data_IF_973145390043
#
_entry.id   IF_973145390043
#
_cell.length_a   1.000
_cell.length_b   1.000
_cell.length_c   1.000
_cell.angle_alpha   90.00
_cell.angle_beta   90.00
_cell.angle_gamma   90.00
#
_symmetry.space_group_name_H-M   'P 1'
#
loop_
_entity.id
_entity.type
_entity.pdbx_description
1 polymer ?
#
# COMPACT_ATOMS: atom_id res chain seq x y z
N UNK A 1 -8.08 -4.63 -32.44
CA UNK A 1 -7.69 -4.09 -31.21
C UNK A 1 -8.64 -3.80 -30.40
N UNK A 2 -10.29 -3.31 -29.71
CA UNK A 2 -10.09 -3.26 -28.40
C UNK A 2 -10.04 -4.32 -27.26
N UNK A 3 -10.20 -5.82 -27.70
CA UNK A 3 -9.80 -6.72 -27.54
C UNK A 3 -8.98 -7.10 -26.47
N UNK A 4 -7.48 -6.51 -27.41
CA UNK A 4 -6.19 -6.67 -26.87
C UNK A 4 -6.32 -5.58 -26.14
N UNK A 5 -6.54 -4.26 -26.24
CA UNK A 5 -6.71 -2.95 -25.02
C UNK A 5 -7.09 -3.21 -23.58
N UNK A 6 -8.29 -3.72 -23.76
CA UNK A 6 -8.48 -4.45 -22.29
C UNK A 6 -8.39 -5.63 -21.88
N UNK A 7 -7.43 -6.68 -22.63
CA UNK A 7 -6.73 -7.09 -21.90
C UNK A 7 -5.40 -7.09 -21.38
N UNK A 8 -4.90 -6.05 -22.05
CA UNK A 8 -4.02 -5.26 -21.36
C UNK A 8 -3.84 -4.28 -20.28
N UNK A 9 -4.97 -3.90 -20.26
CA UNK A 9 -5.70 -2.94 -18.90
C UNK A 9 -6.54 -3.95 -17.92
N UNK A 10 -6.60 -5.04 -18.12
CA UNK A 10 -7.00 -6.31 -17.27
C UNK A 10 -5.88 -6.64 -16.63
N UNK A 11 -4.90 -6.92 -17.52
CA UNK A 11 -3.62 -7.39 -16.70
C UNK A 11 -2.22 -6.54 -16.18
N UNK A 12 -2.75 -5.23 -16.47
CA UNK A 12 -2.37 -3.71 -15.23
C UNK A 12 -2.74 -3.94 -14.53
N UNK A 13 -3.77 -3.46 -14.21
CA UNK A 13 -4.86 -3.62 -13.16
C UNK A 13 -4.19 -4.74 -12.15
N UNK A 14 -4.10 -5.67 -12.56
CA UNK A 14 -4.38 -7.15 -11.78
C UNK A 14 -2.65 -7.19 -11.39
N UNK A 15 -1.65 -7.11 -12.31
CA UNK A 15 -0.40 -6.63 -11.71
C UNK A 15 0.13 -5.54 -10.66
N UNK A 16 -0.77 -4.91 -10.81
CA UNK A 16 -1.14 -3.15 -9.69
C UNK A 16 -1.22 -4.01 -8.77
N UNK A 17 -2.63 -4.62 -8.33
CA UNK A 17 -2.71 -4.93 -7.28
C UNK A 17 -2.10 -6.56 -6.48
N UNK A 18 -1.56 -6.74 -7.61
CA UNK A 18 -0.69 -8.72 -7.15
C UNK A 18 0.62 -7.97 -6.43
N UNK A 19 1.11 -6.84 -7.35
CA UNK A 19 2.75 -6.20 -6.65
C UNK A 19 2.39 -5.70 -5.33
N UNK A 20 1.12 -4.38 -5.30
CA UNK A 20 1.34 -4.09 -4.30
C UNK A 20 1.07 -5.28 -2.81
N UNK A 21 -0.59 -6.07 -2.65
CA UNK A 21 -0.56 -7.07 -1.80
C UNK A 21 0.58 -7.79 -1.63
N UNK A 22 1.70 -8.15 -2.48
CA UNK A 22 2.58 -8.61 -2.07
C UNK A 22 3.88 -7.72 -1.66
N UNK A 23 4.30 -6.83 -1.85
CA UNK A 23 5.41 -5.81 -1.54
C UNK A 23 4.94 -5.70 0.04
N UNK A 24 3.68 -5.23 0.38
CA UNK A 24 3.26 -4.99 1.56
C UNK A 24 3.36 -6.30 2.70
N UNK A 25 2.84 -7.35 2.29
CA UNK A 25 2.63 -8.95 3.19
C UNK A 25 4.45 -9.11 2.88
N UNK A 26 5.43 -9.09 2.13
CA UNK A 26 6.60 -9.35 1.80
C UNK A 26 7.06 -8.76 3.20
N UNK A 27 6.99 -7.44 3.26
CA UNK A 27 7.22 -6.46 4.42
C UNK A 27 7.11 -7.09 5.77
N UNK A 28 6.01 -6.49 5.57
CA UNK A 28 5.56 -7.24 7.06
C UNK A 28 5.94 -9.25 7.99
N UNK A 29 6.04 -9.25 6.78
CA UNK A 29 6.25 -11.15 7.31
C UNK A 29 7.07 -11.44 7.09
N UNK A 30 8.36 -10.68 6.13
CA UNK A 30 9.67 -11.34 6.16
C UNK A 30 10.47 -10.31 6.01
N UNK A 31 10.26 -8.95 6.16
CA UNK A 31 11.16 -7.85 6.20
C UNK A 31 11.40 -7.31 7.70
N UNK A 32 10.44 -6.83 8.37
CA UNK A 32 10.21 -6.16 9.54
C UNK A 32 10.93 -6.87 10.86
N UNK A 33 10.26 -7.87 11.04
CA UNK A 33 10.99 -9.05 12.03
C UNK A 33 12.04 -9.40 12.39
N UNK A 34 12.94 -9.85 11.13
CA UNK A 34 14.35 -10.41 10.86
C UNK A 34 15.38 -9.04 10.92
N UNK A 35 14.73 -7.81 10.81
CA UNK A 35 15.58 -7.16 10.47
C UNK A 35 15.89 -6.21 12.38
N UNK A 36 14.23 -5.96 12.95
CA UNK A 36 14.53 -5.72 14.06
C UNK A 36 15.19 -6.90 14.97
N UNK A 37 14.81 -8.04 14.85
CA UNK A 37 15.76 -9.37 15.49
C UNK A 37 17.10 -9.43 15.25
N UNK A 38 17.45 -8.83 14.14
CA UNK A 38 18.91 -9.09 13.26
C UNK A 38 20.00 -8.18 13.90
N UNK A 39 19.34 -6.57 13.77
CA UNK A 39 20.40 -5.66 14.09
C UNK A 39 20.52 -4.90 15.86
N UNK A 40 21.73 -4.49 16.28
CA UNK A 40 22.31 -4.28 17.36
C UNK A 40 21.72 -3.08 18.01
N UNK A 41 21.11 -2.50 17.22
CA UNK A 41 20.27 -0.65 17.47
C UNK A 41 19.05 -1.06 16.99
N UNK A 42 17.75 -0.57 18.11
CA UNK A 42 16.85 -0.10 17.18
C UNK A 42 16.41 0.78 16.83
N UNK A 43 17.47 1.64 16.67
CA UNK A 43 17.50 3.40 15.87
C UNK A 43 18.16 2.73 14.47
N UNK A 44 18.98 1.46 13.84
CA UNK A 44 19.90 1.07 12.98
C UNK A 44 18.51 0.16 12.19
N UNK A 45 17.52 -0.59 12.87
CA UNK A 45 16.71 -1.47 12.71
C UNK A 45 15.70 -0.68 12.05
N UNK A 46 15.09 0.63 12.66
CA UNK A 46 14.42 1.55 12.67
C UNK A 46 14.46 2.22 10.93
N UNK A 47 15.72 2.70 10.49
CA UNK A 47 16.58 3.32 9.81
C UNK A 47 16.48 2.48 8.20
N UNK A 48 16.91 1.26 8.71
CA UNK A 48 17.00 0.23 7.33
C UNK A 48 15.26 0.16 6.84
N UNK A 49 14.81 -0.48 8.08
CA UNK A 49 12.66 -0.83 7.08
C UNK A 49 12.32 0.70 6.87
N UNK A 50 12.30 1.89 7.85
CA UNK A 50 12.24 3.30 6.74
C UNK A 50 12.79 3.26 5.49
N UNK A 51 13.83 3.11 5.09
CA UNK A 51 14.87 3.29 3.48
C UNK A 51 13.65 1.97 2.52
N UNK A 52 13.41 1.02 3.37
CA UNK A 52 12.62 -0.09 2.47
C UNK A 52 10.86 0.11 2.18
N UNK A 53 10.23 0.96 3.51
CA UNK A 53 9.08 1.57 3.22
C UNK A 53 8.83 2.46 2.42
N UNK A 54 10.20 3.06 2.11
CA UNK A 54 9.96 4.39 1.38
C UNK A 54 9.84 4.04 -0.26
N UNK A 55 11.22 2.67 0.09
CA UNK A 55 11.03 2.08 -1.59
C UNK A 55 9.77 1.62 -1.93
N UNK A 56 8.89 0.89 -0.75
CA UNK A 56 7.75 0.04 -1.37
C UNK A 56 6.94 1.25 -1.29
N UNK A 57 6.59 2.19 -0.89
CA UNK A 57 5.58 3.38 -1.17
C UNK A 57 5.49 3.75 -2.52
N UNK A 58 6.69 4.14 -3.34
CA UNK A 58 7.48 4.39 -4.47
C UNK A 58 6.41 3.67 -5.45
N UNK A 59 6.67 1.76 -4.89
CA UNK A 59 6.14 0.59 -5.76
C UNK A 59 4.75 1.06 -6.00
N UNK A 60 4.11 0.99 -4.87
CA UNK A 60 2.60 1.65 -4.50
C UNK A 60 1.55 2.79 -4.79
N UNK A 61 2.74 3.39 -5.38
CA UNK A 61 1.99 4.70 -6.59
C UNK A 61 2.08 4.32 -8.10
N UNK A 62 3.41 3.63 -8.06
CA UNK A 62 3.49 2.95 -9.35
C UNK A 62 2.07 2.29 -9.78
N UNK A 63 1.94 1.28 -8.59
CA UNK A 63 0.84 0.41 -8.72
C UNK A 63 -0.71 1.15 -8.66
N UNK A 64 -0.50 2.12 -8.06
CA UNK A 64 -2.48 2.90 -7.97
C UNK A 64 -2.08 3.38 -9.33
N UNK A 65 -0.97 4.00 -10.39
CA UNK A 65 -0.92 4.40 -11.33
C UNK A 65 -1.76 3.78 -12.14
N UNK A 66 -1.12 2.74 -12.02
CA UNK A 66 -1.50 1.11 -13.07
C UNK A 66 -3.38 0.88 -13.11
N UNK A 67 -3.69 1.22 -11.81
CA UNK A 67 -5.17 0.45 -11.52
C UNK A 67 -5.96 1.87 -11.83
N UNK A 68 -5.54 3.01 -11.72
CA UNK A 68 -6.42 4.30 -12.00
C UNK A 68 -6.37 4.19 -13.47
N UNK A 69 -5.73 4.15 -14.07
CA UNK A 69 -5.49 3.99 -15.67
C UNK A 69 -6.29 3.04 -16.61
N UNK A 70 -6.52 2.00 -15.70
CA UNK A 70 -6.95 1.01 -16.47
C UNK A 70 -8.65 1.36 -15.72
N UNK A 71 -8.79 1.57 -14.47
CA UNK A 71 -10.26 1.69 -14.18
C UNK A 71 -10.92 3.20 -15.18
N UNK A 72 -9.85 3.76 -15.53
CA UNK A 72 -10.22 5.36 -16.35
C UNK A 72 -10.60 4.87 -17.89
N UNK A 73 -9.98 3.72 -18.65
CA UNK A 73 -10.44 3.04 -19.32
C UNK A 73 -11.54 2.38 -19.40
N UNK A 74 -11.82 1.35 -18.53
CA UNK A 74 -13.04 1.45 -18.66
C UNK A 74 -14.34 1.53 -17.98
N UNK A 75 -13.86 2.31 -17.67
CA UNK A 75 -15.50 3.44 -16.77
C UNK A 75 -15.40 4.31 -18.22
N UNK A 76 -14.58 5.17 -19.20
CA UNK A 76 -14.89 4.98 -20.44
C UNK A 76 -15.79 4.51 -21.36
N UNK A 77 -15.54 2.81 -21.19
CA UNK A 77 -16.15 1.97 -22.57
C UNK A 77 -17.54 1.85 -21.60
N UNK A 78 -18.55 1.83 -22.08
CA UNK A 78 -20.17 2.00 -21.44
C UNK A 78 -20.47 0.96 -21.41
N UNK A 79 -20.06 -0.22 -22.49
CA UNK A 79 -20.44 -1.51 -22.69
C UNK A 79 -19.57 -2.25 -21.61
N UNK A 80 -18.44 -2.24 -20.90
CA UNK A 80 -18.03 -3.05 -19.71
C UNK A 80 -18.02 -2.96 -18.66
N UNK A 81 -19.74 -2.12 -18.55
CA UNK A 81 -20.23 -1.72 -16.87
C UNK A 81 -20.51 -2.37 -16.61
N UNK A 82 -20.01 -3.55 -15.76
CA UNK A 82 -20.66 -4.24 -15.36
C UNK A 82 -20.93 -3.68 -13.54
N UNK A 83 -21.54 -4.70 -12.63
CA UNK A 83 -21.89 -4.37 -11.16
C UNK A 83 -20.59 -4.90 -10.33
N UNK A 84 -19.79 -5.45 -10.95
CA UNK A 84 -18.71 -6.52 -11.00
C UNK A 84 -17.43 -5.65 -10.94
N UNK A 85 -17.46 -4.28 -12.23
CA UNK A 85 -16.27 -3.74 -12.78
C UNK A 85 -16.51 -2.31 -11.74
N UNK A 86 -17.97 -1.79 -11.48
CA UNK A 86 -17.95 -0.74 -10.60
C UNK A 86 -17.41 -0.83 -9.02
N UNK A 87 -17.66 -2.13 -8.55
CA UNK A 87 -17.10 -2.52 -7.18
C UNK A 87 -15.74 -2.90 -7.30
N UNK A 88 -15.42 -3.15 -8.20
CA UNK A 88 -13.44 -3.05 -8.32
C UNK A 88 -12.91 -1.72 -8.29
N UNK A 89 -13.49 -1.29 -9.27
CA UNK A 89 -13.48 0.50 -9.18
C UNK A 89 -13.28 1.40 -8.12
N UNK A 90 -14.50 0.96 -7.29
CA UNK A 90 -14.74 1.70 -5.84
C UNK A 90 -13.55 0.84 -4.79
N UNK A 91 -13.81 -0.10 -4.56
CA UNK A 91 -12.05 -1.14 -4.03
C UNK A 91 -10.74 -0.63 -4.49
N UNK A 92 -10.32 -0.65 -6.04
CA UNK A 92 -9.29 0.48 -6.15
C UNK A 92 -9.51 1.85 -5.72
N UNK A 93 -10.38 3.08 -5.93
CA UNK A 93 -10.38 3.90 -5.44
C UNK A 93 -10.23 4.03 -3.84
N UNK A 94 -10.60 3.16 -3.22
CA UNK A 94 -10.48 3.11 -1.44
C UNK A 94 -8.92 2.95 -1.44
N UNK A 95 -8.34 1.77 -2.39
CA UNK A 95 -6.88 1.30 -1.57
C UNK A 95 -5.83 2.54 -1.87
N UNK A 96 -6.22 3.49 -3.09
CA UNK A 96 -5.37 4.55 -3.42
C UNK A 96 -5.77 5.51 -2.69
N UNK A 97 -7.46 6.18 -1.69
CA UNK A 97 -7.57 7.07 -0.88
C UNK A 97 -6.59 7.07 0.08
N UNK A 98 -6.48 5.54 1.29
CA UNK A 98 -6.26 4.99 1.97
C UNK A 98 -4.09 5.02 1.93
N UNK A 99 -3.77 4.91 0.63
CA UNK A 99 -2.41 4.81 0.60
C UNK A 99 -2.12 6.78 0.40
N UNK A 100 -2.78 7.17 -0.23
CA UNK A 100 -2.24 8.07 -0.39
C UNK A 100 -2.58 9.17 1.47
N UNK A 101 -3.39 8.74 2.32
CA UNK A 101 -3.36 8.69 3.41
C UNK A 101 -1.73 8.51 4.35
N UNK A 102 -1.74 7.33 4.46
CA UNK A 102 -0.81 6.46 5.13
C UNK A 102 0.37 6.84 4.55
N UNK A 103 0.75 6.84 3.23
CA UNK A 103 2.05 6.44 2.82
C UNK A 103 2.50 8.39 2.21
N UNK A 104 1.93 9.27 2.71
CA UNK A 104 2.33 10.63 2.14
C UNK A 104 2.09 11.23 3.53
N UNK A 105 1.02 11.65 4.13
CA UNK A 105 1.15 12.06 5.59
C UNK A 105 1.37 11.83 6.73
N UNK A 106 0.91 10.34 6.98
CA UNK A 106 1.57 9.89 8.13
C UNK A 106 3.39 9.27 8.35
N UNK A 107 3.55 8.63 6.94
CA UNK A 107 5.20 9.13 6.40
C UNK A 107 5.90 10.14 6.50
N UNK A 108 5.62 10.82 6.42
CA UNK A 108 6.01 12.27 6.28
C UNK A 108 6.43 12.81 7.91
N UNK A 109 5.55 12.68 8.90
CA UNK A 109 5.42 13.34 10.31
C UNK A 109 6.28 12.19 10.97
N UNK A 110 5.94 10.54 10.52
CA UNK A 110 6.51 9.91 11.21
C UNK A 110 8.13 10.17 10.64
N UNK A 111 8.84 10.51 9.72
CA UNK A 111 9.96 10.56 9.42
C UNK A 111 10.85 11.76 10.22
N UNK A 112 9.61 13.06 10.15
CA UNK A 112 10.49 14.26 11.26
C UNK A 112 10.71 13.42 12.48
N UNK A 113 9.82 13.15 13.15
CA UNK A 113 9.75 12.80 14.33
C UNK A 113 10.67 11.64 14.70
N UNK A 114 11.38 10.68 13.79
CA UNK A 114 11.99 9.76 13.75
C UNK A 114 13.89 10.50 13.70
N UNK A 115 13.59 11.33 12.68
CA UNK A 115 15.17 12.30 12.44
C UNK A 115 14.94 13.56 13.56
N UNK A 116 14.56 13.81 13.49
CA UNK A 116 14.50 15.62 14.11
C UNK A 116 14.01 15.38 15.43
N UNK A 117 13.07 15.48 15.69
CA UNK A 117 12.52 14.85 17.54
C UNK A 117 13.51 14.03 18.17
N UNK A 118 13.65 12.87 17.67
CA UNK A 118 13.77 11.72 18.43
C UNK A 118 15.12 11.13 18.35
N UNK A 119 15.60 11.15 16.95
CA UNK A 119 17.01 11.59 16.94
C UNK A 119 17.72 9.54 17.07
N UNK A 120 17.54 8.81 18.20
CA UNK A 120 17.58 7.64 18.86
C UNK A 120 16.79 6.77 19.73
N UNK A 121 16.50 5.51 19.18
CA UNK A 121 15.13 5.18 20.26
C UNK A 121 16.40 4.03 20.78
N UNK A 122 17.65 3.63 20.54
CA UNK A 122 18.38 2.93 21.98
C UNK A 122 18.50 3.44 22.99
N UNK A 123 18.26 4.47 23.35
CA UNK A 123 18.42 5.31 24.83
C UNK A 123 16.91 5.91 25.09
N UNK A 124 16.67 5.84 26.42
CA UNK A 124 15.36 6.97 27.03
C UNK A 124 15.56 8.31 27.25
N UNK A 125 15.19 8.78 26.86
CA UNK A 125 15.23 10.47 26.97
C UNK A 125 13.63 11.22 27.28
N UNK A 126 13.55 11.49 28.70
CA UNK A 126 12.43 11.88 29.03
C UNK A 126 12.10 13.18 28.63
N UNK A 127 13.09 13.74 28.09
CA UNK A 127 12.42 14.81 26.88
C UNK A 127 11.70 14.73 25.67
N UNK A 128 11.57 13.52 25.29
CA UNK A 128 11.64 12.71 24.28
C UNK A 128 10.07 12.14 24.44
N UNK A 129 9.56 11.98 25.07
CA UNK A 129 8.40 10.89 25.92
C UNK A 129 7.48 11.75 24.61
N UNK A 130 6.80 12.83 24.79
CA UNK A 130 6.14 13.07 24.27
C UNK A 130 5.95 12.86 22.73
N UNK A 131 7.48 13.22 21.80
CA UNK A 131 7.70 12.48 20.56
C UNK A 131 7.54 11.36 20.60
N UNK A 132 7.83 10.48 20.94
CA UNK A 132 8.13 8.83 21.18
C UNK A 132 6.16 8.48 21.21
N UNK A 133 5.73 8.66 21.93
CA UNK A 133 4.43 8.39 22.40
C UNK A 133 3.40 8.69 20.67
N UNK A 134 3.84 10.16 20.27
CA UNK A 134 3.53 10.53 19.15
C UNK A 134 3.26 9.45 17.78
N UNK A 135 5.01 8.77 17.83
CA UNK A 135 5.80 8.04 16.88
C UNK A 135 5.09 6.70 16.90
N UNK A 136 4.59 6.04 18.46
CA UNK A 136 4.61 4.74 18.83
C UNK A 136 2.59 4.84 18.09
N UNK A 137 1.59 5.83 18.12
CA UNK A 137 0.50 5.80 17.75
C UNK A 137 0.67 6.40 16.10
N UNK A 138 1.07 6.89 15.70
CA UNK A 138 1.29 7.09 14.29
C UNK A 138 1.79 5.67 13.26
N UNK A 139 2.69 5.00 13.89
CA UNK A 139 3.48 3.74 13.87
C UNK A 139 2.16 2.75 13.55
N UNK A 140 1.52 2.74 14.70
CA UNK A 140 0.41 1.91 14.51
C UNK A 140 -1.00 2.11 13.68
N UNK A 141 -1.63 3.43 13.70
CA UNK A 141 -2.08 3.67 12.69
C UNK A 141 -1.80 3.62 11.26
N UNK A 142 -0.23 4.01 10.82
CA UNK A 142 0.37 3.38 9.68
C UNK A 142 -0.01 1.82 9.45
N UNK A 143 0.33 0.93 10.60
CA UNK A 143 0.23 -0.52 10.29
C UNK A 143 -1.30 -1.03 9.89
N UNK A 144 -2.32 -0.09 10.89
CA UNK A 144 -3.56 -0.97 10.76
C UNK A 144 -4.00 -0.36 9.08
N UNK A 145 -3.62 0.75 8.53
CA UNK A 145 -3.64 1.31 7.29
C UNK A 145 -3.28 0.53 6.01
N UNK A 146 -1.79 0.22 6.24
CA UNK A 146 -1.28 -0.92 5.07
C UNK A 146 -1.66 -2.02 5.59
N UNK A 147 -2.34 -2.74 6.25
CA UNK A 147 -3.07 -4.04 6.86
C UNK A 147 -4.25 -3.75 5.94
N UNK A 148 -5.51 -2.56 6.44
CA UNK A 148 -6.28 -2.65 5.25
C UNK A 148 -5.99 -2.79 4.02
N UNK A 149 -5.20 -2.14 3.19
CA UNK A 149 -5.07 -1.95 2.37
C UNK A 149 -4.72 -3.37 1.57
N UNK A 150 -3.98 -4.29 2.38
CA UNK A 150 -3.83 -5.60 2.07
C UNK A 150 -5.22 -6.37 2.01
N UNK A 151 -5.54 -6.26 2.58
CA UNK A 151 -7.68 -7.07 2.49
C UNK A 151 -8.07 -6.32 1.56
N UNK A 152 -8.31 -4.78 1.16
CA UNK A 152 -8.69 -4.44 -0.11
C UNK A 152 -8.23 -4.94 -1.35
N UNK A 153 -7.13 -5.20 -1.41
CA UNK A 153 -6.15 -5.68 -2.69
C UNK A 153 -6.69 -7.31 -2.98
N UNK A 154 -6.31 -8.04 -1.93
CA UNK A 154 -6.78 -9.74 -1.78
C UNK A 154 -8.22 -9.34 -2.45
N UNK A 155 -9.70 -8.39 -2.03
CA UNK A 155 -10.69 -8.36 -2.28
C UNK A 155 -10.61 -8.21 -3.72
N UNK A 156 -10.17 -7.16 -4.70
CA UNK A 156 -9.92 -6.57 -5.66
C UNK A 156 -9.35 -8.21 -6.42
N UNK A 157 -8.42 -8.53 -5.91
CA UNK A 157 -7.63 -9.69 -6.72
C UNK A 157 -8.96 -10.60 -6.99
N UNK A 158 -9.22 -10.65 -5.58
CA UNK A 158 -11.03 -11.81 -5.57
C UNK A 158 -11.94 -11.87 -6.59
N UNK A 159 -12.50 -10.11 -6.34
CA UNK A 159 -13.49 -9.76 -7.70
C UNK A 159 -12.81 -10.12 -9.20
N UNK A 160 -11.61 -9.91 -9.44
CA UNK A 160 -10.83 -10.05 -10.72
C UNK A 160 -10.87 -11.30 -11.26
N UNK A 161 -10.96 -12.16 -10.07
CA UNK A 161 -11.24 -13.66 -10.17
C UNK A 161 -12.65 -14.11 -11.05
N UNK A 162 -14.08 -13.46 -10.51
CA UNK A 162 -15.15 -13.53 -10.98
C UNK A 162 -15.54 -13.01 -11.80
N UNK A 163 -14.64 -12.21 -12.71
CA UNK A 163 -15.36 -11.05 -14.04
C UNK A 163 -14.83 -11.98 -14.87
N UNK A 164 -13.87 -12.64 -14.75
CA UNK A 164 -13.11 -13.38 -15.47
C UNK A 164 -14.18 -14.94 -16.13
N UNK A 165 -14.92 -14.90 -15.27
CA UNK A 165 -15.90 -16.39 -15.72
C UNK A 165 -17.40 -15.54 -16.08
N UNK A 166 -17.79 -14.54 -16.14
CA UNK A 166 -18.84 -14.21 -16.56
C UNK A 166 -18.85 -14.11 -18.08
N UNK A 167 -19.75 -15.22 -19.06
CA UNK A 167 -19.55 -15.29 -20.09
C UNK A 167 -20.09 -14.35 -20.88
N UNK A 168 -19.71 -14.19 -21.94
CA UNK A 168 -20.15 -12.75 -22.78
C UNK A 168 -21.11 -13.44 -23.23
N UNK A 169 -22.46 -13.00 -22.92
CA UNK A 169 -23.84 -13.52 -23.54
C UNK A 169 -24.16 -12.64 -24.89
#
# INVERSE_FOLDING_TARGET
MKRFVNAFFFFLENLGAGVWVGALATFGFAVAAPVFRGLPSVTLAGTLTAQVLHRINLMEMICASFMVLAALVFLAQREQRSRLRIAKTVVAGLMVAVFSYYGTTLMKRMEYLRTVEIQTFDTFDESKRAARDEFDRLHKLYTRFAGANVWLGLGFLLLSGFERREPEE
#
